data_IF_618678060973
#
_entry.id   IF_618678060973
#
_cell.length_a   1.000
_cell.length_b   1.000
_cell.length_c   1.000
_cell.angle_alpha   90.00
_cell.angle_beta   90.00
_cell.angle_gamma   90.00
#
_symmetry.space_group_name_H-M   'P 1'
#
loop_
_entity.id
_entity.type
_entity.pdbx_description
1 polymer ?
#
# COMPACT_ATOMS: atom_id res chain seq x y z
N UNK A 1 39.27 29.52 12.50
CA UNK A 1 37.93 28.68 11.32
C UNK A 1 37.10 27.84 12.38
N UNK A 2 36.21 27.92 12.27
CA UNK A 2 34.48 27.43 13.14
C UNK A 2 34.54 25.56 12.77
N UNK A 3 35.28 24.91 14.08
CA UNK A 3 35.28 23.83 14.18
C UNK A 3 34.40 22.92 13.10
N UNK A 4 34.41 22.00 12.41
CA UNK A 4 33.61 21.38 11.07
C UNK A 4 32.84 20.29 12.33
N UNK A 5 31.35 20.83 12.43
CA UNK A 5 30.60 20.15 13.20
C UNK A 5 30.07 18.52 13.00
N UNK A 6 30.33 18.26 14.19
CA UNK A 6 30.71 16.34 13.63
C UNK A 6 29.14 16.43 13.46
N UNK A 7 28.47 15.00 12.35
CA UNK A 7 27.33 14.05 12.21
C UNK A 7 26.98 13.82 13.61
N UNK A 8 25.53 14.66 14.13
CA UNK A 8 25.15 13.86 15.51
C UNK A 8 24.18 12.77 15.15
N UNK A 9 23.76 11.67 16.12
CA UNK A 9 23.12 10.73 15.70
C UNK A 9 21.84 10.61 15.32
N UNK A 10 21.06 12.12 15.72
CA UNK A 10 19.98 12.37 14.96
C UNK A 10 20.03 12.54 13.19
N UNK A 11 21.44 12.82 12.84
CA UNK A 11 21.87 12.74 12.03
C UNK A 11 21.98 11.83 10.97
N UNK A 12 22.35 10.88 11.44
CA UNK A 12 22.88 9.81 11.12
C UNK A 12 21.44 8.48 10.94
N UNK A 13 20.81 8.91 11.65
CA UNK A 13 18.90 8.12 12.48
C UNK A 13 18.51 8.99 10.44
N UNK A 14 18.87 10.33 10.44
CA UNK A 14 18.10 11.19 8.66
C UNK A 14 18.86 10.11 7.65
N UNK A 15 19.88 9.88 8.25
CA UNK A 15 20.70 8.95 6.74
C UNK A 15 20.32 7.80 6.48
N UNK A 16 20.22 7.11 7.81
CA UNK A 16 19.24 5.53 7.69
C UNK A 16 18.57 5.52 7.12
N UNK A 17 17.64 6.58 7.45
CA UNK A 17 16.35 6.32 6.70
C UNK A 17 16.51 6.91 4.76
N UNK A 18 17.54 7.55 4.51
CA UNK A 18 17.54 7.86 3.03
C UNK A 18 18.21 6.38 2.90
N UNK A 19 19.51 5.46 3.81
CA UNK A 19 19.59 4.29 2.95
C UNK A 19 18.49 3.11 2.70
N UNK A 20 17.76 3.33 3.63
CA UNK A 20 16.22 2.46 3.43
C UNK A 20 15.43 2.88 2.45
N UNK A 21 15.06 3.70 2.10
CA UNK A 21 13.92 4.22 1.17
C UNK A 21 14.64 4.85 0.57
N UNK A 22 15.75 5.58 0.12
CA UNK A 22 15.99 5.97 -1.27
C UNK A 22 16.40 6.90 -1.79
N UNK A 23 14.77 8.01 -1.21
CA UNK A 23 14.21 8.84 -1.68
C UNK A 23 13.14 9.12 -0.81
N UNK A 24 13.17 10.43 -0.24
CA UNK A 24 12.21 10.94 0.62
C UNK A 24 11.61 12.56 0.47
N UNK A 25 10.59 12.62 0.84
CA UNK A 25 10.39 14.17 1.07
C UNK A 25 10.70 14.50 2.33
N UNK A 26 10.80 15.91 2.51
CA UNK A 26 10.91 17.11 3.86
C UNK A 26 9.55 16.62 4.63
N UNK A 27 8.40 16.12 4.46
CA UNK A 27 7.41 15.71 4.75
C UNK A 27 7.88 14.82 5.25
N UNK A 28 8.23 13.28 5.02
CA UNK A 28 7.75 12.12 4.95
C UNK A 28 9.12 11.62 6.52
N UNK A 29 9.79 12.82 6.21
CA UNK A 29 10.89 12.48 7.58
C UNK A 29 10.45 13.36 8.99
N UNK A 30 9.64 14.21 8.57
CA UNK A 30 8.77 14.59 9.85
C UNK A 30 8.03 13.73 10.64
N UNK A 31 7.25 12.97 9.63
CA UNK A 31 6.65 12.06 10.01
C UNK A 31 6.78 10.77 10.67
N UNK A 32 8.18 10.15 10.08
CA UNK A 32 9.00 9.40 10.76
C UNK A 32 9.90 10.13 11.88
N UNK A 33 10.30 10.68 12.01
CA UNK A 33 11.01 11.79 13.80
C UNK A 33 10.05 11.98 14.63
N UNK A 34 9.46 11.51 14.96
CA UNK A 34 8.28 12.11 15.82
C UNK A 34 8.55 12.70 17.34
N UNK A 35 9.67 11.73 17.75
CA UNK A 35 10.46 12.18 19.19
C UNK A 35 10.75 13.84 18.92
N UNK A 36 10.98 14.67 18.08
CA UNK A 36 11.53 15.87 17.79
C UNK A 36 10.83 16.33 17.66
N UNK A 37 10.88 18.14 17.38
CA UNK A 37 9.77 18.58 16.52
C UNK A 37 9.93 18.89 15.54
N UNK A 38 9.30 18.78 14.12
CA UNK A 38 9.40 19.26 13.07
C UNK A 38 10.19 20.11 12.52
N UNK A 39 10.33 21.20 13.04
CA UNK A 39 11.17 22.04 13.08
C UNK A 39 12.48 21.83 13.16
N UNK A 40 13.17 20.79 13.91
CA UNK A 40 14.39 20.62 13.81
C UNK A 40 14.73 19.81 13.30
N UNK A 41 13.91 18.72 12.52
CA UNK A 41 13.99 17.60 11.57
C UNK A 41 14.45 18.29 10.51
N UNK A 42 13.76 19.43 10.45
CA UNK A 42 13.55 20.21 9.15
C UNK A 42 15.41 21.39 8.85
N UNK A 43 14.98 21.69 9.98
CA UNK A 43 16.65 22.32 10.29
C UNK A 43 17.76 21.59 10.40
N UNK A 44 17.77 20.01 11.06
CA UNK A 44 18.58 19.16 10.52
C UNK A 44 18.85 18.81 9.01
N UNK A 45 17.63 18.64 8.55
CA UNK A 45 17.54 18.16 6.83
C UNK A 45 18.31 19.38 6.02
N UNK A 46 18.32 20.83 6.58
CA UNK A 46 18.83 21.80 5.61
C UNK A 46 20.34 21.90 6.19
N UNK A 47 20.90 21.08 7.00
CA UNK A 47 22.44 21.45 7.52
C UNK A 47 23.12 19.92 6.57
N UNK A 48 22.29 19.50 6.35
CA UNK A 48 22.79 17.73 5.97
C UNK A 48 22.79 18.30 4.35
N UNK A 49 21.71 18.84 3.99
CA UNK A 49 21.72 19.66 2.73
C UNK A 49 23.56 20.30 1.93
N UNK A 50 23.56 21.35 3.16
CA UNK A 50 24.39 22.27 2.73
C UNK A 50 25.94 21.84 3.38
N UNK A 51 26.02 20.41 3.96
CA UNK A 51 27.19 20.09 4.69
C UNK A 51 27.63 18.97 3.26
N UNK A 52 26.56 18.26 1.62
CA UNK A 52 26.57 17.73 1.05
C UNK A 52 26.17 16.08 1.63
N UNK A 53 25.83 15.92 2.42
CA UNK A 53 25.16 14.57 2.85
C UNK A 53 23.64 14.09 2.16
N UNK A 54 22.84 14.90 2.14
CA UNK A 54 21.81 14.77 0.93
C UNK A 54 21.47 16.01 -0.07
N UNK A 55 21.55 15.48 -1.33
CA UNK A 55 21.48 16.22 -2.41
C UNK A 55 19.41 16.23 -2.68
N UNK A 56 19.09 17.70 -3.00
CA UNK A 56 18.03 18.31 -3.53
C UNK A 56 17.63 18.42 -4.15
N UNK A 57 16.53 17.93 -5.24
CA UNK A 57 16.12 18.22 -6.18
C UNK A 57 15.00 18.46 -6.40
N UNK A 58 13.82 19.73 -6.64
CA UNK A 58 13.26 20.52 -6.50
C UNK A 58 12.83 20.42 -4.69
N UNK A 59 11.69 19.41 -4.80
CA UNK A 59 11.22 18.71 -3.73
C UNK A 59 11.32 17.09 -3.02
N UNK A 60 12.51 16.77 -3.83
CA UNK A 60 12.80 15.21 -3.72
C UNK A 60 14.39 15.60 -3.32
N UNK A 61 14.38 14.48 -1.62
CA UNK A 61 15.78 14.25 -0.93
C UNK A 61 16.42 12.92 -1.40
N UNK A 62 17.83 13.44 -2.00
CA UNK A 62 18.44 11.77 -2.14
C UNK A 62 19.70 11.92 -0.85
N UNK A 63 20.16 10.64 -0.90
CA UNK A 63 21.64 10.33 -0.35
C UNK A 63 23.12 11.01 -1.32
N UNK A 64 23.67 11.26 -0.64
CA UNK A 64 24.63 11.31 -1.59
C UNK A 64 25.58 10.63 -1.30
N UNK A 65 26.67 10.29 -1.97
CA UNK A 65 27.91 9.31 -1.50
C UNK A 65 28.69 9.49 -0.23
N UNK A 66 28.03 10.63 0.32
CA UNK A 66 29.36 11.36 1.25
C UNK A 66 28.20 10.89 2.12
N UNK A 67 27.05 11.13 2.27
CA UNK A 67 26.28 10.29 3.45
C UNK A 67 26.05 9.25 3.39
N UNK A 68 26.10 8.55 2.17
CA UNK A 68 26.32 6.59 2.41
C UNK A 68 27.35 6.21 3.46
N UNK A 69 28.60 6.48 3.34
CA UNK A 69 29.42 6.59 3.99
C UNK A 69 29.43 7.01 5.31
N UNK A 70 28.53 7.66 5.81
CA UNK A 70 28.34 8.10 7.54
C UNK A 70 27.66 6.58 8.02
N UNK A 71 27.24 5.98 7.18
CA UNK A 71 26.65 4.96 7.75
C UNK A 71 26.53 3.65 7.33
N UNK A 72 27.89 3.71 6.25
CA UNK A 72 28.21 2.04 6.18
C UNK A 72 27.98 1.79 5.38
N UNK A 73 27.39 2.62 4.04
CA UNK A 73 26.96 2.31 2.82
C UNK A 73 28.37 2.32 1.71
N UNK A 74 28.66 1.90 0.86
CA UNK A 74 29.63 1.66 -0.04
C UNK A 74 29.34 2.53 -1.46
N UNK A 75 28.07 2.38 -1.28
CA UNK A 75 27.30 3.08 -2.69
C UNK A 75 25.32 3.59 -2.21
N UNK A 76 25.50 4.48 -3.43
CA UNK A 76 23.72 5.20 -2.99
C UNK A 76 22.90 4.56 -3.93
N UNK A 77 21.58 4.85 -3.30
CA UNK A 77 20.28 3.91 -4.05
C UNK A 77 19.89 4.84 -5.32
N UNK A 78 20.13 4.16 -6.10
CA UNK A 78 19.97 4.57 -7.36
C UNK A 78 18.34 4.94 -7.98
N UNK A 79 18.08 6.09 -8.27
CA UNK A 79 16.36 6.12 -8.33
C UNK A 79 16.11 6.97 -9.80
N UNK A 80 16.01 5.96 -10.60
CA UNK A 80 15.97 6.84 -11.91
C UNK A 80 14.44 8.06 -11.90
N UNK A 81 14.86 9.17 -12.29
CA UNK A 81 14.58 10.61 -12.30
C UNK A 81 12.77 10.21 -12.10
N UNK A 82 12.33 9.06 -13.64
CA UNK A 82 10.75 9.22 -13.84
C UNK A 82 10.32 7.96 -12.76
N UNK A 83 10.82 6.99 -12.01
CA UNK A 83 10.50 6.63 -10.85
C UNK A 83 10.25 7.57 -9.36
N UNK A 84 11.03 8.79 -9.65
CA UNK A 84 10.96 9.43 -8.16
C UNK A 84 9.88 9.49 -7.31
N UNK A 85 9.04 10.10 -8.07
CA UNK A 85 7.48 10.23 -7.93
C UNK A 85 7.03 9.14 -7.10
N UNK A 86 6.71 7.88 -7.81
CA UNK A 86 6.34 6.79 -7.55
C UNK A 86 6.72 6.09 -6.40
N UNK A 87 8.41 6.03 -6.09
CA UNK A 87 8.85 5.97 -5.17
C UNK A 87 8.60 6.51 -3.86
N UNK A 88 8.53 7.97 -3.85
CA UNK A 88 8.19 8.71 -3.14
C UNK A 88 6.71 7.96 -2.53
N UNK A 89 5.81 8.09 -2.98
CA UNK A 89 4.15 7.95 -2.52
C UNK A 89 4.44 6.38 -2.16
N UNK A 90 4.65 5.27 -2.22
CA UNK A 90 5.20 4.33 -1.75
C UNK A 90 5.95 4.37 -0.49
N UNK A 91 7.13 5.20 -0.24
CA UNK A 91 7.87 5.14 1.12
C UNK A 91 6.77 6.03 2.34
N UNK A 92 6.20 6.82 1.87
CA UNK A 92 5.14 7.84 2.85
C UNK A 92 4.32 6.83 2.96
N UNK A 93 3.75 5.65 1.68
CA UNK A 93 3.00 5.00 2.36
C UNK A 93 2.85 3.94 3.67
N UNK A 94 4.32 3.49 3.23
CA UNK A 94 4.61 2.77 3.97
C UNK A 94 5.66 3.05 5.71
N UNK A 95 5.50 4.66 5.54
CA UNK A 95 6.19 5.54 6.54
C UNK A 95 4.65 4.96 7.50
N UNK A 96 3.80 5.91 7.08
CA UNK A 96 2.61 5.85 7.61
C UNK A 96 1.73 4.45 8.43
N UNK A 97 2.07 3.30 7.52
CA UNK A 97 1.90 2.02 8.25
C UNK A 97 2.75 1.58 8.97
N UNK A 98 3.69 1.94 9.18
CA UNK A 98 4.88 1.95 10.05
C UNK A 98 4.54 1.98 11.36
N UNK A 99 3.96 2.70 11.73
CA UNK A 99 3.29 3.47 13.02
C UNK A 99 1.95 2.45 13.53
N UNK A 100 1.69 1.32 12.78
CA UNK A 100 0.85 0.12 13.03
C UNK A 100 1.12 -0.89 12.93
N UNK A 101 2.46 -1.13 11.70
CA UNK A 101 2.22 -2.45 11.36
C UNK A 101 3.85 -2.65 10.73
N UNK A 102 4.42 -3.64 10.80
CA UNK A 102 5.82 -3.79 10.43
C UNK A 102 6.17 -3.93 8.93
N UNK A 103 7.00 -2.95 8.23
CA UNK A 103 6.50 -2.84 6.97
C UNK A 103 8.50 -2.96 6.68
N UNK A 104 8.93 -3.33 5.16
CA UNK A 104 10.18 -3.75 4.84
C UNK A 104 10.07 -2.77 3.23
N UNK A 105 11.04 -2.31 2.85
CA UNK A 105 11.29 -1.19 2.06
C UNK A 105 11.50 -2.54 0.93
N UNK A 106 11.70 -1.79 -0.44
CA UNK A 106 11.51 -2.27 -1.78
C UNK A 106 12.85 -3.59 -1.69
N UNK A 107 14.02 -3.04 -1.29
CA UNK A 107 15.34 -4.17 -1.30
C UNK A 107 14.98 -5.12 0.32
N UNK A 108 14.79 -4.65 1.39
CA UNK A 108 14.41 -5.59 2.45
C UNK A 108 13.43 -6.76 1.78
N UNK A 109 12.19 -6.15 1.37
CA UNK A 109 11.32 -7.30 0.84
C UNK A 109 11.51 -8.46 -0.28
N UNK A 110 12.66 -8.25 -1.35
CA UNK A 110 12.77 -8.37 -1.71
C UNK A 110 14.35 -9.62 -2.12
N UNK A 111 14.83 -9.17 -0.61
CA UNK A 111 16.16 -10.06 -0.10
C UNK A 111 15.11 -11.27 1.00
N UNK A 112 14.75 -10.69 1.87
CA UNK A 112 13.45 -11.74 2.14
C UNK A 112 12.81 -12.73 1.55
N UNK A 113 12.04 -12.52 0.96
CA UNK A 113 11.25 -13.42 -0.17
C UNK A 113 11.83 -13.93 -1.95
N UNK A 114 13.20 -13.63 -1.40
CA UNK A 114 14.13 -13.98 -2.72
C UNK A 114 13.80 -13.38 -4.31
N UNK A 115 13.11 -12.18 -3.76
CA UNK A 115 12.18 -11.85 -5.40
C UNK A 115 13.51 -10.92 -6.00
N UNK A 116 13.43 -11.19 -7.54
CA UNK A 116 14.31 -10.64 -8.40
C UNK A 116 14.64 -9.23 -8.69
N UNK A 117 15.46 -8.56 -8.11
CA UNK A 117 15.60 -7.34 -7.91
C UNK A 117 15.05 -6.08 -9.27
N UNK A 118 14.49 -7.04 -10.02
CA UNK A 118 13.92 -6.13 -11.46
C UNK A 118 12.51 -6.05 -11.36
N UNK A 119 11.59 -6.89 -10.28
CA UNK A 119 10.59 -6.55 -10.18
C UNK A 119 10.16 -4.82 -9.39
N UNK A 120 9.26 -4.76 -10.00
CA UNK A 120 8.36 -3.05 -9.69
C UNK A 120 8.34 -2.84 -7.70
N UNK A 121 7.81 -4.04 -7.38
CA UNK A 121 7.42 -3.64 -5.95
C UNK A 121 7.86 -2.80 -5.39
N UNK A 122 7.87 -2.10 -4.51
CA UNK A 122 7.79 -0.86 -3.96
C UNK A 122 8.36 -0.83 -2.03
N UNK A 123 7.82 -1.95 -1.69
CA UNK A 123 7.44 -2.46 -0.38
C UNK A 123 6.81 -3.49 0.00
N UNK A 124 7.14 -4.02 1.30
CA UNK A 124 6.25 -4.98 1.91
C UNK A 124 5.29 -4.50 3.21
N UNK A 125 4.28 -4.98 3.75
CA UNK A 125 3.82 -4.96 4.71
C UNK A 125 3.43 -6.14 5.34
N UNK A 126 3.56 -5.95 6.32
CA UNK A 126 3.53 -7.50 7.51
C UNK A 126 1.93 -7.21 8.13
N UNK A 127 1.18 -8.29 7.74
CA UNK A 127 -0.41 -8.51 8.89
C UNK A 127 -0.96 -9.54 8.95
N UNK A 128 -1.46 -10.00 8.15
CA UNK A 128 -2.12 -11.23 7.66
C UNK A 128 -1.24 -12.45 6.87
N UNK A 129 0.15 -12.09 6.89
CA UNK A 129 1.16 -12.36 5.74
C UNK A 129 1.78 -11.00 5.31
N UNK A 130 2.56 -11.31 4.13
CA UNK A 130 3.08 -10.16 4.13
C UNK A 130 2.56 -9.51 2.45
N UNK A 131 2.17 -8.00 2.57
CA UNK A 131 1.50 -7.84 1.31
C UNK A 131 2.65 -6.67 0.71
N UNK A 132 2.52 -7.36 -0.77
CA UNK A 132 3.56 -6.35 -1.86
C UNK A 132 2.85 -5.14 -2.02
N UNK A 133 3.43 -4.28 -1.76
CA UNK A 133 3.09 -2.71 -1.80
C UNK A 133 3.22 -2.36 -3.25
N UNK A 134 2.68 -1.42 -4.27
CA UNK A 134 3.04 -1.00 -5.03
C UNK A 134 2.04 0.65 -5.12
N UNK A 135 2.65 1.30 -5.71
CA UNK A 135 2.01 2.91 -6.57
C UNK A 135 2.10 2.55 -8.02
N UNK A 136 0.75 3.24 -8.24
CA UNK A 136 0.41 3.71 -9.47
C UNK A 136 0.95 5.47 -9.68
N UNK A 137 1.40 5.93 -10.91
CA UNK A 137 1.60 7.69 -10.88
C UNK A 137 -0.01 7.91 -11.58
N UNK A 138 -0.14 9.19 -10.98
CA UNK A 138 -1.61 9.79 -11.11
C UNK A 138 -2.09 9.70 -12.83
N UNK A 139 -1.08 9.60 -13.92
CA UNK A 139 -1.39 9.49 -15.22
C UNK A 139 -0.80 8.22 -15.12
N UNK A 140 -1.43 7.10 -15.39
CA UNK A 140 -1.41 5.51 -15.37
C UNK A 140 -1.53 5.51 -16.74
N UNK A 141 -0.45 4.48 -17.64
CA UNK A 141 -0.68 3.81 -18.46
C UNK A 141 -0.86 1.88 -18.82
N UNK A 142 -1.98 2.10 -19.22
CA UNK A 142 -2.32 0.36 -19.69
C UNK A 142 -0.61 -0.71 -19.70
N UNK A 143 -0.15 -0.07 -20.80
CA UNK A 143 1.07 -0.85 -20.07
C UNK A 143 1.77 -1.15 -18.83
N UNK A 144 1.94 -0.23 -18.16
CA UNK A 144 2.39 0.09 -16.62
C UNK A 144 1.03 -1.22 -15.40
N UNK A 145 0.11 -1.04 -16.19
CA UNK A 145 -0.90 -1.69 -15.60
C UNK A 145 -0.58 -3.28 -15.44
N UNK A 146 -0.50 -3.39 -16.97
CA UNK A 146 -0.41 -4.56 -17.83
C UNK A 146 1.39 -5.77 -16.62
N UNK A 147 2.15 -4.28 -16.98
CA UNK A 147 3.34 -4.78 -16.29
C UNK A 147 3.49 -5.33 -14.84
N UNK A 148 2.67 -4.61 -13.98
CA UNK A 148 2.30 -4.91 -12.58
C UNK A 148 1.51 -6.17 -12.28
N UNK A 149 0.32 -6.60 -12.98
CA UNK A 149 -0.30 -7.07 -13.05
C UNK A 149 0.46 -8.48 -13.34
N UNK A 150 1.65 -8.78 -14.28
CA UNK A 150 2.26 -9.79 -14.55
C UNK A 150 3.11 -9.98 -13.85
N UNK A 151 3.60 -9.06 -13.12
CA UNK A 151 4.75 -9.20 -11.81
C UNK A 151 3.98 -9.77 -10.57
N UNK A 152 2.82 -9.28 -9.93
CA UNK A 152 2.05 -9.59 -8.62
C UNK A 152 1.44 -11.33 -9.04
N UNK A 153 0.98 -11.73 -10.88
CA UNK A 153 0.78 -13.12 -10.95
C UNK A 153 2.06 -13.97 -10.51
N UNK A 154 2.97 -13.45 -10.61
CA UNK A 154 4.53 -14.28 -10.54
C UNK A 154 4.69 -14.11 -8.79
N UNK A 155 4.37 -13.54 -8.29
CA UNK A 155 4.40 -13.46 -6.54
C UNK A 155 4.26 -14.23 -5.98
N UNK A 156 3.17 -15.51 -6.01
CA UNK A 156 3.03 -16.71 -5.46
C UNK A 156 4.11 -17.45 -5.56
N UNK A 157 5.30 -17.53 -6.69
CA UNK A 157 6.36 -18.27 -6.40
C UNK A 157 7.14 -18.10 -5.25
N UNK A 158 7.15 -16.69 -4.81
CA UNK A 158 7.41 -16.32 -3.90
C UNK A 158 7.09 -16.42 -2.01
N UNK A 159 5.94 -16.98 -2.40
CA UNK A 159 5.08 -16.87 -1.53
C UNK A 159 4.77 -16.15 -0.82
N UNK A 160 3.90 -14.59 -1.69
CA UNK A 160 3.76 -13.84 -1.25
C UNK A 160 2.06 -13.36 -2.37
N UNK A 161 1.36 -13.56 -1.49
CA UNK A 161 -0.28 -13.94 -2.14
C UNK A 161 -1.17 -12.50 -2.10
N UNK A 162 -0.76 -11.52 -1.36
CA UNK A 162 -1.27 -10.19 -1.03
C UNK A 162 -0.68 -9.18 -1.48
N UNK A 163 -1.21 -8.27 -2.14
CA UNK A 163 -0.72 -7.35 -2.85
C UNK A 163 -2.22 -5.94 -2.35
N UNK A 164 -1.15 -4.71 -2.36
CA UNK A 164 -1.71 -3.21 -2.05
C UNK A 164 -0.98 -2.31 -3.51
N UNK A 165 -2.26 -1.80 -4.25
CA UNK A 165 -1.60 -1.09 -5.12
C UNK A 165 -2.43 0.28 -4.97
N UNK A 166 -1.28 1.33 -4.24
CA UNK A 166 -1.88 2.38 -4.32
C UNK A 166 -2.44 3.49 -5.65
N UNK A 167 -3.53 4.10 -5.77
CA UNK A 167 -4.12 4.84 -6.76
C UNK A 167 -4.28 6.10 -6.19
N UNK A 168 -3.37 7.06 -6.82
CA UNK A 168 -3.35 8.75 -6.18
C UNK A 168 -4.73 9.07 -7.14
N UNK A 169 -5.25 8.57 -8.24
CA UNK A 169 -6.15 9.84 -8.85
C UNK A 169 -7.08 8.33 -8.97
N UNK A 170 -8.66 9.02 -9.90
CA UNK A 170 -9.28 8.31 -10.11
C UNK A 170 -9.19 7.26 -11.48
N UNK A 171 -8.50 8.29 -12.13
CA UNK A 171 -7.57 7.69 -13.67
C UNK A 171 -6.70 6.79 -13.22
N UNK A 172 -5.91 6.70 -12.40
CA UNK A 172 -5.07 5.50 -11.91
C UNK A 172 -5.48 4.11 -11.51
N UNK A 173 -6.83 4.28 -10.87
CA UNK A 173 -7.94 2.99 -10.65
C UNK A 173 -8.80 2.43 -11.49
N UNK A 174 -9.34 3.21 -12.60
CA UNK A 174 -10.11 3.09 -13.30
C UNK A 174 -8.97 2.43 -14.55
N UNK A 175 -7.62 2.62 -14.68
CA UNK A 175 -6.69 1.84 -15.66
C UNK A 175 -6.66 0.44 -15.02
N UNK A 176 -6.99 -0.03 -13.67
CA UNK A 176 -6.66 -0.91 -12.89
C UNK A 176 -7.60 -2.44 -13.24
N UNK A 177 -8.45 -2.16 -14.58
CA UNK A 177 -9.36 -2.77 -14.80
C UNK A 177 -9.62 -3.84 -13.59
N UNK A 178 -10.68 -4.12 -12.96
CA UNK A 178 -11.04 -5.12 -12.11
C UNK A 178 -11.25 -6.52 -12.79
N UNK A 179 -11.97 -6.28 -13.96
CA UNK A 179 -12.65 -7.59 -14.80
C UNK A 179 -11.64 -8.45 -15.13
N UNK A 180 -10.21 -8.07 -15.00
CA UNK A 180 -8.93 -8.76 -15.39
C UNK A 180 -7.99 -9.16 -14.11
N UNK A 181 -8.60 -10.10 -13.22
CA UNK A 181 -8.10 -10.39 -12.05
C UNK A 181 -6.55 -10.84 -12.26
N UNK A 182 -6.02 -10.87 -10.89
CA UNK A 182 -4.18 -11.42 -10.79
C UNK A 182 -4.57 -12.59 -10.48
N UNK A 183 -3.89 -13.70 -11.19
CA UNK A 183 -4.10 -15.04 -10.66
C UNK A 183 -3.08 -15.46 -9.58
N UNK A 184 -3.55 -16.62 -8.41
CA UNK A 184 -2.52 -16.72 -7.76
C UNK A 184 -2.40 -16.00 -6.78
N UNK A 185 -3.10 -15.20 -6.40
CA UNK A 185 -3.35 -13.71 -5.43
C UNK A 185 -5.10 -14.24 -4.87
N UNK A 186 -4.26 -14.15 -3.17
CA UNK A 186 -5.58 -14.08 -2.21
C UNK A 186 -6.39 -12.68 -2.06
N UNK A 187 -5.60 -11.90 -2.11
CA UNK A 187 -6.41 -10.44 -1.65
C UNK A 187 -5.42 -9.34 -3.15
N UNK A 188 -6.22 -8.60 -3.48
CA UNK A 188 -5.48 -7.30 -4.21
C UNK A 188 -6.16 -6.28 -3.71
N UNK A 189 -5.47 -5.46 -3.34
CA UNK A 189 -6.51 -4.40 -2.81
C UNK A 189 -6.19 -2.67 -3.53
N UNK A 190 -7.01 -2.16 -3.83
CA UNK A 190 -6.86 -0.84 -4.42
C UNK A 190 -7.18 0.23 -3.96
N UNK A 191 -6.19 0.95 -3.26
CA UNK A 191 -6.36 1.84 -2.03
C UNK A 191 -6.06 3.26 -2.83
N UNK A 192 -6.94 4.14 -2.66
CA UNK A 192 -6.69 5.63 -2.73
C UNK A 192 -5.37 6.18 -1.51
N UNK A 193 -4.67 6.94 -2.38
CA UNK A 193 -3.39 7.65 -1.27
C UNK A 193 -3.71 8.96 -1.07
N UNK A 194 -3.62 9.41 0.33
CA UNK A 194 -3.28 8.69 1.33
C UNK A 194 -4.20 7.99 1.76
N UNK A 195 -5.99 8.32 1.64
CA UNK A 195 -6.96 7.58 2.74
C UNK A 195 -6.90 6.21 2.70
N UNK A 196 -6.03 5.53 1.62
CA UNK A 196 -6.38 4.00 1.76
C UNK A 196 -5.89 3.73 2.97
N UNK A 197 -4.91 4.28 3.58
CA UNK A 197 -3.81 3.69 4.58
C UNK A 197 -5.23 3.33 6.14
N UNK A 198 -5.93 4.12 6.20
CA UNK A 198 -6.65 4.40 7.37
C UNK A 198 -7.64 2.88 7.11
N UNK A 199 -8.31 2.88 6.27
CA UNK A 199 -8.76 1.67 5.62
C UNK A 199 -8.32 0.23 5.90
N UNK A 200 -7.23 0.56 5.28
CA UNK A 200 -6.43 -1.09 5.44
C UNK A 200 -6.33 -1.06 6.93
N UNK A 201 -5.44 -0.35 7.42
CA UNK A 201 -5.19 -0.45 9.03
C UNK A 201 -6.82 -1.20 9.93
N UNK A 202 -7.63 -0.51 9.57
CA UNK A 202 -9.11 -0.96 10.88
C UNK A 202 -9.69 -2.27 9.46
N UNK A 203 -9.29 -2.93 8.71
CA UNK A 203 -10.26 -3.57 7.89
C UNK A 203 -11.01 -4.91 8.91
N UNK A 204 -10.20 -5.23 9.76
CA UNK A 204 -10.43 -6.68 10.29
C UNK A 204 -11.34 -5.88 11.89
N UNK A 205 -11.62 -4.77 12.24
CA UNK A 205 -12.38 -3.92 13.06
C UNK A 205 -13.85 -4.11 13.02
N UNK A 206 -14.38 -4.70 12.05
CA UNK A 206 -15.63 -4.60 11.27
C UNK A 206 -16.53 -4.82 11.79
N UNK A 207 -16.31 -6.13 12.82
CA UNK A 207 -17.44 -6.26 14.46
C UNK A 207 -17.41 -4.96 14.87
N UNK A 208 -16.77 -4.28 15.42
CA UNK A 208 -16.93 -2.98 16.26
C UNK A 208 -17.72 -1.56 15.68
N UNK A 209 -17.38 -2.13 14.07
CA UNK A 209 -18.25 -0.84 13.35
C UNK A 209 -19.84 -1.35 12.81
N UNK A 210 -20.40 -2.77 12.37
CA UNK A 210 -21.25 -2.82 12.43
C UNK A 210 -21.81 -3.14 13.44
N UNK A 211 -21.55 -3.39 15.01
CA UNK A 211 -22.60 -3.15 15.97
C UNK A 211 -23.16 -4.68 16.05
N UNK A 212 -22.95 -5.58 15.43
CA UNK A 212 -23.88 -7.22 15.26
C UNK A 212 -22.89 -8.25 15.70
N UNK A 213 -22.90 -9.34 16.56
CA UNK A 213 -22.41 -10.35 16.64
C UNK A 213 -21.83 -11.21 15.38
N UNK A 214 -20.83 -10.86 15.01
CA UNK A 214 -20.38 -11.60 13.83
C UNK A 214 -19.45 -12.51 14.14
N UNK A 215 -19.87 -13.59 13.22
CA UNK A 215 -18.88 -14.56 13.21
C UNK A 215 -17.52 -14.85 12.21
N UNK A 216 -16.66 -14.75 11.60
CA UNK A 216 -15.53 -14.98 11.06
C UNK A 216 -16.19 -16.20 9.84
N UNK A 217 -16.09 -15.67 8.67
CA UNK A 217 -16.88 -16.61 7.40
C UNK A 217 -15.52 -17.55 7.17
N UNK A 218 -15.91 -19.10 6.54
CA UNK A 218 -15.38 -20.04 5.96
C UNK A 218 -15.44 -19.29 4.16
N UNK A 219 -16.50 -18.81 3.97
CA UNK A 219 -16.36 -18.31 2.18
C UNK A 219 -15.35 -17.15 2.30
N UNK A 220 -14.54 -17.44 0.89
CA UNK A 220 -13.03 -16.28 0.36
C UNK A 220 -13.75 -15.09 -0.16
N UNK A 221 -15.00 -14.84 -0.54
CA UNK A 221 -16.03 -13.38 -0.43
C UNK A 221 -16.07 -12.91 0.61
N UNK A 222 -16.69 -13.65 1.85
CA UNK A 222 -17.08 -12.44 3.26
C UNK A 222 -15.88 -13.07 4.26
N UNK A 223 -15.57 -11.97 4.91
CA UNK A 223 -14.93 -11.85 6.22
C UNK A 223 -15.81 -12.15 7.26
N UNK A 224 -17.54 -12.27 7.13
CA UNK A 224 -18.25 -12.43 8.59
C UNK A 224 -19.41 -13.04 8.22
N UNK A 225 -19.99 -13.63 8.79
CA UNK A 225 -21.06 -14.01 8.84
C UNK A 225 -22.45 -13.61 10.12
N UNK A 226 -23.37 -12.83 10.03
CA UNK A 226 -24.18 -12.76 10.99
C UNK A 226 -25.40 -14.00 11.06
N UNK A 227 -25.45 -14.57 12.44
CA UNK A 227 -26.48 -15.67 12.16
C UNK A 227 -25.79 -16.73 11.19
N UNK A 228 -27.36 -17.71 10.44
CA UNK A 228 -26.83 -18.76 9.49
C UNK A 228 -26.80 -17.87 7.86
N UNK A 229 -27.67 -16.75 7.66
CA UNK A 229 -27.63 -16.59 5.92
C UNK A 229 -26.96 -15.55 5.24
N UNK A 230 -26.38 -14.32 6.61
CA UNK A 230 -25.84 -13.27 6.04
C UNK A 230 -24.83 -13.10 5.92
N UNK A 231 -23.69 -13.36 4.69
CA UNK A 231 -22.76 -13.09 4.42
C UNK A 231 -22.00 -11.23 4.56
N UNK A 232 -21.12 -10.72 5.23
CA UNK A 232 -20.54 -9.27 5.42
C UNK A 232 -19.35 -9.63 4.72
N UNK A 233 -19.16 -8.63 3.62
CA UNK A 233 -17.74 -8.27 2.79
C UNK A 233 -17.56 -6.55 3.22
N UNK A 234 -16.25 -6.49 3.68
CA UNK A 234 -15.56 -5.45 3.71
C UNK A 234 -15.08 -5.25 2.31
N UNK A 235 -15.81 -4.14 1.33
CA UNK A 235 -15.00 -4.03 0.37
C UNK A 235 -14.94 -2.50 0.18
N UNK A 236 -14.54 -1.82 1.18
CA UNK A 236 -14.12 -0.36 1.15
C UNK A 236 -12.60 -0.19 0.91
N UNK A 237 -11.33 -1.20 1.18
CA UNK A 237 -10.36 -1.83 0.47
C UNK A 237 -10.69 -1.70 -1.10
N UNK A 238 -11.42 -2.31 -1.54
CA UNK A 238 -11.49 -2.05 -2.81
C UNK A 238 -11.00 -3.66 -3.61
N UNK A 239 -10.97 -4.76 -2.58
CA UNK A 239 -10.06 -5.92 -3.21
C UNK A 239 -10.94 -6.57 -4.34
N UNK A 240 -10.28 -6.74 -5.45
CA UNK A 240 -10.41 -7.20 -6.68
C UNK A 240 -10.58 -8.60 -6.79
N UNK A 241 -9.77 -9.50 -5.76
CA UNK A 241 -10.31 -10.76 -5.79
C UNK A 241 -11.27 -11.25 -4.85
N UNK A 242 -11.47 -10.46 -4.01
CA UNK A 242 -13.24 -10.32 -3.59
C UNK A 242 -14.31 -10.11 -4.41
N UNK A 243 -14.45 -9.04 -4.99
CA UNK A 243 -15.09 -8.38 -6.06
C UNK A 243 -15.96 -9.36 -7.13
N UNK A 244 -14.40 -9.96 -7.38
CA UNK A 244 -14.81 -11.14 -8.73
C UNK A 244 -15.31 -12.07 -7.88
N UNK A 245 -14.96 -12.87 -6.64
CA UNK A 245 -15.48 -13.79 -5.74
C UNK A 245 -17.45 -13.66 -5.53
N UNK A 246 -17.32 -12.44 -5.27
CA UNK A 246 -18.59 -12.58 -5.03
C UNK A 246 -19.36 -12.33 -6.41
N UNK A 247 -18.88 -11.78 -7.76
CA UNK A 247 -19.88 -12.15 -8.74
C UNK A 247 -19.58 -13.47 -9.09
N UNK A 248 -19.09 -14.11 -9.09
CA UNK A 248 -18.97 -15.77 -9.02
C UNK A 248 -19.71 -16.04 -7.98
N UNK A 249 -19.72 -16.36 -6.99
CA UNK A 249 -21.00 -16.77 -6.32
C UNK A 249 -22.63 -16.14 -6.50
N UNK A 250 -22.52 -15.13 -7.31
CA UNK A 250 -23.65 -14.89 -7.71
C UNK A 250 -24.31 -15.49 -9.16
N UNK A 251 -23.13 -15.48 -9.73
CA UNK A 251 -23.49 -16.53 -11.03
C UNK A 251 -23.69 -18.36 -11.13
N UNK A 252 -22.89 -18.93 -9.83
CA UNK A 252 -22.76 -20.33 -9.99
C UNK A 252 -23.08 -20.72 -8.70
N UNK A 253 -23.53 -19.98 -7.60
CA UNK A 253 -23.88 -20.54 -6.26
C UNK A 253 -25.18 -20.31 -5.76
N UNK A 254 -25.77 -18.89 -6.17
CA UNK A 254 -26.83 -18.49 -5.50
C UNK A 254 -28.02 -19.45 -5.70
N UNK A 255 -28.11 -19.97 -7.02
CA UNK A 255 -29.16 -21.26 -7.42
C UNK A 255 -28.89 -21.88 -6.60
N UNK A 256 -28.09 -22.60 -5.72
CA UNK A 256 -27.99 -23.98 -4.99
C UNK A 256 -28.41 -23.33 -2.96
N UNK A 257 -27.93 -21.71 -2.81
CA UNK A 257 -27.74 -21.35 -1.51
C UNK A 257 -28.80 -20.34 -1.73
N UNK A 258 -30.01 -20.70 -1.78
CA UNK A 258 -30.76 -19.42 -2.10
C UNK A 258 -31.66 -18.59 -0.73
N UNK A 259 -30.64 -19.18 0.31
CA UNK A 259 -31.46 -18.14 1.30
C UNK A 259 -30.22 -17.32 2.20
N UNK A 260 -29.30 -17.18 1.45
CA UNK A 260 -27.84 -16.73 1.89
C UNK A 260 -28.01 -15.87 1.04
N UNK A 261 -27.61 -14.38 1.52
CA UNK A 261 -27.78 -13.09 1.10
C UNK A 261 -25.74 -13.02 1.49
N UNK A 262 -25.52 -11.64 0.41
CA UNK A 262 -24.11 -11.03 0.70
C UNK A 262 -24.46 -9.11 0.87
N UNK A 263 -23.83 -8.56 2.00
CA UNK A 263 -24.03 -7.31 2.01
C UNK A 263 -22.65 -6.63 2.08
N UNK A 264 -22.25 -5.84 0.93
CA UNK A 264 -21.25 -5.15 0.51
C UNK A 264 -20.82 -4.17 1.51
N UNK A 265 -20.03 -3.83 2.33
CA UNK A 265 -19.48 -3.34 3.48
C UNK A 265 -18.84 -1.90 2.61
N UNK A 266 -19.24 -0.84 2.39
CA UNK A 266 -18.80 0.19 1.70
C UNK A 266 -18.73 1.82 2.19
N UNK A 267 -18.13 2.26 1.36
CA UNK A 267 -18.03 4.03 2.00
C UNK A 267 -19.48 4.22 1.15
N UNK A 268 -20.13 5.44 1.59
CA UNK A 268 -21.12 6.17 1.22
C UNK A 268 -20.54 6.93 -0.09
N UNK A 269 -19.49 7.51 -0.47
CA UNK A 269 -18.98 7.88 -1.53
C UNK A 269 -18.57 6.77 -2.70
N UNK A 270 -18.50 5.32 -2.32
CA UNK A 270 -18.06 4.52 -3.08
C UNK A 270 -19.45 3.78 -3.60
N UNK A 271 -21.10 3.85 -3.43
CA UNK A 271 -22.09 3.07 -3.74
C UNK A 271 -22.12 3.14 -4.89
N UNK A 272 -22.29 4.66 -5.45
CA UNK A 272 -22.26 4.86 -7.25
C UNK A 272 -21.25 3.60 -8.10
N UNK A 273 -20.26 3.79 -7.79
CA UNK A 273 -19.20 2.66 -7.62
C UNK A 273 -19.43 1.24 -8.30
N UNK A 274 -19.59 0.65 -6.80
CA UNK A 274 -19.88 -0.82 -6.53
C UNK A 274 -21.06 -0.80 -7.31
N UNK A 275 -22.25 -0.20 -7.40
CA UNK A 275 -23.43 -0.36 -8.22
C UNK A 275 -23.56 -0.71 -9.74
N UNK A 276 -22.56 0.01 -9.96
CA UNK A 276 -22.02 0.28 -11.53
C UNK A 276 -21.21 -1.14 -11.73
N UNK A 277 -20.52 -1.62 -10.92
CA UNK A 277 -19.63 -2.81 -10.87
C UNK A 277 -20.83 -4.30 -10.68
N UNK A 278 -21.65 -3.88 -9.64
CA UNK A 278 -22.45 -5.00 -9.30
C UNK A 278 -24.02 -4.80 -9.89
N UNK A 279 -24.16 -4.11 -11.23
CA UNK A 279 -25.23 -3.83 -11.68
C UNK A 279 -26.44 -5.07 -12.02
N UNK A 280 -25.61 -6.42 -12.57
CA UNK A 280 -26.43 -7.26 -12.78
C UNK A 280 -26.55 -8.43 -11.68
N UNK A 281 -26.46 -7.87 -10.76
CA UNK A 281 -27.17 -8.41 -9.14
C UNK A 281 -27.43 -7.72 -8.26
N UNK A 282 -28.86 -7.36 -8.51
CA UNK A 282 -29.87 -6.33 -7.54
C UNK A 282 -29.78 -6.94 -6.35
N UNK A 283 -29.74 -8.41 -5.75
CA UNK A 283 -30.21 -8.85 -4.74
C UNK A 283 -28.50 -8.46 -3.69
N UNK A 284 -27.30 -8.13 -4.08
CA UNK A 284 -26.39 -7.62 -3.39
C UNK A 284 -26.83 -6.31 -2.53
N UNK A 285 -26.79 -6.78 -1.38
CA UNK A 285 -27.12 -5.51 -0.15
C UNK A 285 -25.97 -4.34 -0.18
N UNK A 286 -26.07 -3.20 0.84
CA UNK A 286 -24.69 -2.19 0.96
C UNK A 286 -25.49 -1.92 2.37
N UNK A 287 -23.75 -1.81 2.80
CA UNK A 287 -24.07 -1.21 4.45
C UNK A 287 -22.89 -0.05 3.88
N UNK A 288 -23.46 1.27 4.74
CA UNK A 288 -22.91 2.37 4.76
C UNK A 288 -21.97 2.77 5.62
N UNK A 289 -20.86 2.99 5.67
CA UNK A 289 -20.07 3.48 6.49
C UNK A 289 -19.86 4.99 6.26
#
# INVERSE_FOLDING_TARGET
MPRPKMVTENDLRILRLFGKYSVLSTNALSEIITDVSKNYVKKRTYQLIERGYIKRDGYNLTLTIKGAREIGLDSVPVVKEYNVHKKIAVNEALISLSEHLNVYSSKEIKELCLIPTTFRIGGGVEKDGIYAVYALPKKTTQKLVKDIKNEINKLRHYNIKKAIVFCPSKESYDAFDPDNPCEGIDELLLLPYPLGIDWFVRKDNLCEIIKEPLKPADRTFADYIAGNNTYFSYLVTNDIVKINRIKLFYDQVIQYEKSKSITAVILKDQQSHFRKIFKNYPELKYFML
#
